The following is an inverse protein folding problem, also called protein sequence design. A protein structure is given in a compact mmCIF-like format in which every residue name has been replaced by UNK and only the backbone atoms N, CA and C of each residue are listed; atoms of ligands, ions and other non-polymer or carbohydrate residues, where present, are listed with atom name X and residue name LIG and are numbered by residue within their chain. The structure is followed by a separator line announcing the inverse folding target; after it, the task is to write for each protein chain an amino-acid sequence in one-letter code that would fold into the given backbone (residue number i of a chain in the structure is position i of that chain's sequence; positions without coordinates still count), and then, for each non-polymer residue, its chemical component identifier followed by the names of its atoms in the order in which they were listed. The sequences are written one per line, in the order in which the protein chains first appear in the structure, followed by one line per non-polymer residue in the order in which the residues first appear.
data_IF_562341104621
#
_entry.id   IF_562341104621
#
_cell.length_a   1.000
_cell.length_b   1.000
_cell.length_c   1.000
_cell.angle_alpha   90.00
_cell.angle_beta   90.00
_cell.angle_gamma   90.00
#
_symmetry.space_group_name_H-M   'P 1'
#
loop_
_entity.id
_entity.type
_entity.pdbx_description
1 polymer ?
#
# COMPACT_ATOMS: atom_id res chain seq x y z
N UNK A 1 -27.47 -6.76 1.44
CA UNK A 1 -26.03 -6.50 1.13
C UNK A 1 -24.99 -7.50 0.96
N UNK A 2 -24.68 -8.22 2.35
CA UNK A 2 -23.10 -8.84 2.26
C UNK A 2 -23.41 -10.06 1.13
N UNK A 3 -24.68 -10.50 1.01
CA UNK A 3 -25.24 -11.36 0.10
C UNK A 3 -25.00 -11.10 -1.40
N UNK A 4 -25.21 -9.82 -1.79
CA UNK A 4 -25.27 -8.96 -3.00
C UNK A 4 -23.87 -9.33 -3.13
N UNK A 5 -23.24 -8.75 -2.62
CA UNK A 5 -21.70 -8.66 -2.81
C UNK A 5 -21.05 -9.64 -2.83
N UNK A 6 -21.34 -10.51 -2.37
CA UNK A 6 -20.42 -11.73 -2.09
C UNK A 6 -20.98 -12.73 -3.45
N UNK A 7 -22.03 -12.36 -4.37
CA UNK A 7 -22.62 -13.25 -5.01
C UNK A 7 -22.47 -12.36 -6.66
N UNK A 8 -22.19 -10.93 -6.14
CA UNK A 8 -20.85 -10.21 -7.81
C UNK A 8 -19.65 -9.98 -7.24
N UNK A 9 -19.04 -10.65 -5.98
CA UNK A 9 -17.82 -11.35 -6.60
C UNK A 9 -17.70 -12.39 -6.74
N UNK A 10 -16.62 -12.57 -7.59
CA UNK A 10 -15.86 -13.55 -8.54
C UNK A 10 -15.86 -14.99 -7.43
N UNK A 11 -17.35 -16.21 -7.62
CA UNK A 11 -17.11 -17.10 -6.66
C UNK A 11 -16.00 -17.96 -6.05
N UNK A 12 -15.02 -18.20 -6.96
CA UNK A 12 -13.86 -18.45 -6.34
C UNK A 12 -12.59 -17.51 -7.11
N UNK A 13 -12.05 -16.87 -5.94
CA UNK A 13 -11.19 -15.66 -5.71
C UNK A 13 -9.73 -16.81 -5.57
N UNK A 14 -9.78 -17.73 -5.14
CA UNK A 14 -8.66 -18.93 -5.22
C UNK A 14 -8.42 -20.43 -5.60
N UNK A 15 -9.05 -20.52 -6.87
CA UNK A 15 -8.67 -21.79 -7.78
C UNK A 15 -7.27 -21.80 -8.29
N UNK A 16 -6.50 -22.79 -7.23
CA UNK A 16 -4.81 -22.41 -7.32
C UNK A 16 -4.08 -21.27 -7.08
N UNK A 17 -4.37 -20.88 -5.58
CA UNK A 17 -4.16 -20.05 -4.67
C UNK A 17 -2.65 -21.00 -4.01
N UNK A 18 -1.25 -20.48 -4.17
CA UNK A 18 0.06 -21.56 -4.02
C UNK A 18 0.29 -21.19 -2.11
N UNK A 19 0.65 -21.91 -1.69
CA UNK A 19 0.57 -22.01 0.22
C UNK A 19 1.55 -20.12 0.61
N UNK A 20 2.89 -20.52 -0.79
CA UNK A 20 3.53 -19.15 -0.62
C UNK A 20 3.01 -17.71 -1.02
N UNK A 21 2.52 -17.42 -2.01
CA UNK A 21 0.82 -16.36 -2.22
C UNK A 21 0.09 -16.19 -0.58
N UNK A 22 -0.13 -17.17 -0.19
CA UNK A 22 -0.78 -17.17 1.10
C UNK A 22 0.00 -16.66 2.62
N UNK A 23 1.13 -17.18 2.48
CA UNK A 23 2.29 -16.44 3.61
C UNK A 23 2.51 -14.90 2.96
N UNK A 24 2.58 -14.80 2.12
CA UNK A 24 3.03 -13.52 1.12
C UNK A 24 1.68 -12.55 1.66
N UNK A 25 0.25 -12.65 1.90
CA UNK A 25 -0.26 -11.87 2.38
C UNK A 25 -0.34 -12.21 3.86
N UNK A 26 0.13 -12.81 4.16
CA UNK A 26 -0.36 -13.06 6.44
C UNK A 26 0.86 -12.36 6.32
N UNK A 27 2.35 -12.14 5.51
CA UNK A 27 3.20 -11.62 6.05
C UNK A 27 3.32 -9.79 5.58
N UNK A 28 2.38 -9.39 4.90
CA UNK A 28 1.90 -7.98 4.95
C UNK A 28 0.90 -7.40 5.54
N UNK A 29 -0.06 -8.96 6.27
CA UNK A 29 -1.06 -7.94 7.07
C UNK A 29 -0.52 -8.00 8.58
N UNK A 30 0.96 -8.70 8.62
CA UNK A 30 1.43 -8.69 10.55
C UNK A 30 2.77 -7.61 10.23
N UNK A 31 3.40 -7.71 9.13
CA UNK A 31 4.33 -6.94 9.00
C UNK A 31 4.41 -5.75 7.98
N UNK A 32 5.10 -4.65 8.87
CA UNK A 32 5.28 -3.36 7.88
C UNK A 32 5.99 -3.39 6.87
N UNK A 33 5.48 -1.99 6.23
CA UNK A 33 6.48 -1.59 4.79
C UNK A 33 7.25 -0.13 5.49
N UNK A 34 8.33 -0.66 5.16
CA UNK A 34 9.45 0.51 5.24
C UNK A 34 9.62 1.18 3.54
N UNK A 35 9.05 2.13 3.60
CA UNK A 35 9.31 3.04 2.10
C UNK A 35 10.39 3.87 2.22
N UNK A 36 11.31 3.69 1.29
CA UNK A 36 12.90 4.58 1.50
C UNK A 36 12.93 4.90 0.23
N UNK A 37 12.94 6.14 -0.12
CA UNK A 37 13.99 7.00 -1.39
C UNK A 37 15.18 6.82 -1.24
N UNK A 38 15.92 5.82 -1.60
CA UNK A 38 17.25 5.40 -1.53
C UNK A 38 18.50 6.86 -2.29
N UNK A 39 18.81 7.51 -1.26
CA UNK A 39 19.90 8.67 -1.53
C UNK A 39 21.01 8.33 -1.45
N UNK A 40 21.66 7.11 -0.77
CA UNK A 40 22.67 6.39 -0.81
C UNK A 40 22.55 4.60 -0.34
N UNK A 41 23.45 4.18 0.02
CA UNK A 41 23.20 2.94 0.53
C UNK A 41 23.33 3.09 2.16
N UNK A 42 24.40 4.32 2.54
CA UNK A 42 24.10 4.51 4.32
C UNK A 42 22.60 5.00 4.67
N UNK A 43 22.03 5.26 3.58
CA UNK A 43 20.54 5.87 3.89
C UNK A 43 19.57 4.80 4.25
N UNK A 44 20.00 3.56 3.58
CA UNK A 44 18.97 2.20 3.13
C UNK A 44 19.50 1.43 4.52
N UNK A 45 20.70 1.41 4.40
CA UNK A 45 21.45 0.72 5.63
C UNK A 45 20.64 1.40 7.42
N UNK A 46 21.37 2.87 7.40
CA UNK A 46 21.12 2.89 9.02
C UNK A 46 19.70 2.89 8.96
N UNK A 47 18.65 3.68 7.95
CA UNK A 47 17.30 3.26 7.79
C UNK A 47 16.84 2.27 8.59
N UNK A 48 17.27 1.03 8.25
CA UNK A 48 17.24 -0.33 8.82
C UNK A 48 17.75 -0.55 10.23
N UNK A 49 18.39 0.08 10.61
CA UNK A 49 19.43 0.00 11.49
C UNK A 49 18.14 0.70 13.03
N UNK A 50 17.72 1.54 12.66
CA UNK A 50 17.21 2.81 13.06
C UNK A 50 15.98 1.45 13.51
N UNK A 51 15.51 0.67 12.29
CA UNK A 51 13.96 0.22 12.59
C UNK A 51 14.79 -0.67 13.77
N UNK A 52 16.33 -1.32 13.61
CA UNK A 52 16.23 -2.98 14.53
C UNK A 52 16.32 -2.42 15.94
N UNK A 53 16.50 -1.12 16.11
CA UNK A 53 17.10 -0.33 17.38
C UNK A 53 15.74 0.08 18.31
N UNK A 54 14.60 0.10 17.61
CA UNK A 54 13.11 -0.49 18.01
C UNK A 54 12.62 -1.28 18.20
N UNK A 55 12.70 -2.29 19.33
CA UNK A 55 13.01 -3.99 19.28
C UNK A 55 10.81 -4.19 19.13
N UNK A 56 10.10 -3.16 19.44
CA UNK A 56 9.17 -3.34 19.34
C UNK A 56 8.21 -3.58 17.96
N UNK A 57 9.05 -2.74 16.91
CA UNK A 57 8.97 -3.25 15.27
C UNK A 57 9.15 -3.99 14.97
N UNK A 58 8.68 -4.97 13.72
CA UNK A 58 8.64 -6.10 13.06
C UNK A 58 9.80 -5.37 12.34
N UNK A 59 10.76 -6.29 11.66
CA UNK A 59 11.73 -6.55 10.38
C UNK A 59 10.68 -5.58 9.07
N UNK A 60 10.23 -6.78 8.38
CA UNK A 60 8.91 -6.68 7.65
C UNK A 60 9.44 -6.49 5.92
N UNK A 61 8.71 -5.17 5.16
CA UNK A 61 9.39 -5.31 3.71
C UNK A 61 10.10 -3.70 3.90
N UNK A 62 11.30 -3.78 3.23
CA UNK A 62 12.05 -3.02 2.58
C UNK A 62 11.79 -2.56 1.31
N UNK A 63 10.49 -1.25 1.07
CA UNK A 63 10.31 -0.70 -0.30
C UNK A 63 11.43 0.22 -0.94
N UNK A 64 12.15 0.11 -2.02
CA UNK A 64 12.78 0.83 -2.18
C UNK A 64 11.89 1.45 -3.57
N UNK A 65 11.59 2.89 -3.41
CA UNK A 65 11.31 3.99 -4.62
C UNK A 65 12.27 3.72 -5.75
N UNK A 66 11.62 4.01 -7.08
CA UNK A 66 12.18 3.90 -7.99
C UNK A 66 13.49 4.29 -8.75
N UNK A 67 14.38 5.24 -7.28
CA UNK A 67 15.65 5.87 -7.87
C UNK A 67 16.70 4.81 -7.70
N UNK A 68 16.21 3.54 -7.01
CA UNK A 68 17.77 2.50 -6.97
C UNK A 68 18.48 2.66 -8.37
N UNK A 69 17.73 2.39 -9.71
CA UNK A 69 18.45 2.65 -10.61
C UNK A 69 18.78 3.86 -11.28
N UNK A 70 19.59 4.32 -12.47
CA UNK A 70 20.13 5.50 -12.59
C UNK A 70 19.16 6.03 -13.37
N UNK A 71 18.22 5.73 -14.59
CA UNK A 71 17.16 5.83 -14.65
C UNK A 71 15.86 4.88 -14.81
N UNK A 72 14.71 5.45 -15.16
CA UNK A 72 13.70 4.91 -15.21
C UNK A 72 13.96 3.83 -16.55
N UNK A 73 14.04 2.32 -16.41
CA UNK A 73 13.51 1.59 -17.45
C UNK A 73 15.24 0.91 -17.10
N UNK A 74 16.12 1.18 -16.88
CA UNK A 74 17.41 0.33 -16.73
C UNK A 74 17.35 -0.77 -16.36
N UNK A 75 16.19 -0.79 -15.30
CA UNK A 75 16.54 -2.40 -14.58
C UNK A 75 17.30 -3.13 -14.01
N UNK A 76 18.46 -2.39 -13.79
CA UNK A 76 19.56 -2.31 -13.05
C UNK A 76 20.37 -1.45 -11.97
N UNK A 77 20.35 -1.78 -10.82
CA UNK A 77 21.42 -1.43 -9.77
C UNK A 77 22.23 -0.19 -9.86
N UNK A 78 22.20 1.23 -9.47
CA UNK A 78 23.09 1.85 -9.82
C UNK A 78 24.29 1.90 -9.28
N UNK A 79 25.07 0.73 -9.75
CA UNK A 79 26.50 0.63 -8.81
C UNK A 79 27.31 2.23 -8.73
N UNK A 80 26.92 2.90 -9.41
CA UNK A 80 28.20 4.14 -9.10
C UNK A 80 27.56 5.04 -7.50
N UNK A 81 26.39 4.85 -7.25
CA UNK A 81 25.89 5.42 -5.97
C UNK A 81 25.44 4.73 -5.51
N UNK A 82 25.65 3.15 -5.45
CA UNK A 82 25.50 1.84 -4.74
C UNK A 82 26.14 0.78 -4.86
N UNK A 83 27.65 1.17 -4.90
CA UNK A 83 28.77 0.40 -4.92
C UNK A 83 28.82 -1.24 -4.40
N UNK A 84 28.20 -1.15 -2.73
CA UNK A 84 28.42 -2.62 -1.82
C UNK A 84 26.77 -2.68 -1.49
N UNK A 85 25.65 -2.84 -2.71
CA UNK A 85 24.78 -2.74 -1.87
C UNK A 85 24.25 -4.28 -1.96
N UNK A 86 24.58 -5.49 -2.99
CA UNK A 86 24.77 -6.77 -2.75
C UNK A 86 25.01 -7.27 -0.83
N UNK A 87 26.35 -6.57 -0.75
CA UNK A 87 26.60 -6.83 0.56
C UNK A 87 25.86 -6.31 1.83
N UNK A 88 24.96 -4.78 1.38
CA UNK A 88 24.30 -4.08 1.96
C UNK A 88 22.83 -5.11 2.44
N UNK A 89 22.49 -5.54 0.97
CA UNK A 89 20.84 -5.90 1.09
C UNK A 89 21.39 -7.41 1.49
N UNK A 90 22.48 -8.61 1.56
CA UNK A 90 22.80 -9.22 1.95
C UNK A 90 22.76 -9.79 3.87
N UNK A 91 23.24 -8.49 4.16
CA UNK A 91 23.16 -7.74 5.81
C UNK A 91 21.45 -7.75 6.40
N UNK A 92 20.86 -7.20 5.54
CA UNK A 92 19.59 -6.41 5.33
C UNK A 92 18.80 -8.01 5.76
N UNK A 93 19.14 -8.48 4.39
CA UNK A 93 18.72 -10.22 4.77
C UNK A 93 18.42 -10.95 6.12
N UNK A 94 19.67 -11.03 6.51
CA UNK A 94 20.27 -12.06 7.87
C UNK A 94 19.72 -10.94 9.24
N UNK A 95 19.41 -9.90 9.15
CA UNK A 95 18.68 -9.13 10.78
C UNK A 95 17.19 -9.68 10.25
N UNK A 96 16.47 -10.11 8.90
CA UNK A 96 15.19 -10.61 8.73
C UNK A 96 14.37 -9.53 8.24
N UNK A 97 14.60 -8.51 7.47
CA UNK A 97 14.14 -7.95 6.77
C UNK A 97 13.68 -8.63 5.30
N UNK A 98 12.71 -8.29 4.38
CA UNK A 98 13.14 -8.57 3.23
C UNK A 98 12.85 -6.93 2.01
N UNK A 99 13.59 -7.46 0.96
CA UNK A 99 13.83 -6.34 0.13
C UNK A 99 12.70 -6.22 -0.62
N UNK A 100 12.36 -5.25 -1.72
CA UNK A 100 11.63 -4.91 -2.61
C UNK A 100 11.60 -3.80 -3.25
N UNK A 101 11.85 -4.06 -4.68
CA UNK A 101 11.54 -2.97 -5.62
C UNK A 101 10.81 -2.58 -6.28
N UNK A 102 10.57 -1.19 -6.80
CA UNK A 102 9.76 -0.50 -7.23
C UNK A 102 10.27 -0.16 -8.42
N UNK A 103 9.06 -1.01 -9.90
CA UNK A 103 9.39 -1.37 -10.72
C UNK A 103 8.42 -0.16 -11.89
N UNK A 104 8.72 0.31 -12.68
CA UNK A 104 7.65 1.22 -13.72
C UNK A 104 7.54 0.44 -15.45
N UNK A 105 6.32 0.87 -15.93
CA UNK A 105 6.19 0.01 -17.30
C UNK A 105 7.08 0.95 -17.92
N UNK A 106 7.96 1.59 -17.93
CA UNK A 106 8.41 3.42 -18.22
C UNK A 106 10.44 2.77 -18.81
N UNK A 107 10.32 2.98 -19.43
CA UNK A 107 11.57 3.43 -20.23
C UNK A 107 11.96 4.88 -20.65
N UNK A 108 13.10 5.84 -20.21
CA UNK A 108 13.68 6.64 -20.42
C UNK A 108 14.33 6.76 -21.55
N UNK A 109 14.42 7.81 -22.02
CA UNK A 109 15.28 7.98 -23.66
C UNK A 109 16.92 7.92 -22.84
N UNK A 110 17.06 8.48 -21.71
CA UNK A 110 18.50 8.57 -21.12
C UNK A 110 18.72 6.88 -20.24
N UNK A 111 17.61 5.91 -20.49
CA UNK A 111 17.79 4.37 -19.78
C UNK A 111 19.49 3.97 -20.76
N UNK A 112 19.70 2.98 -20.17
CA UNK A 112 20.91 1.71 -21.04
C UNK A 112 20.24 1.22 -21.59
N UNK A 113 18.71 0.65 -21.51
CA UNK A 113 17.84 -0.16 -22.25
C UNK A 113 17.14 0.50 -23.76
N UNK A 114 16.89 1.61 -23.97
CA UNK A 114 16.10 2.31 -24.58
C UNK A 114 16.68 2.13 -26.06
N UNK A 115 17.79 2.03 -26.77
CA UNK A 115 18.24 1.94 -28.06
C UNK A 115 17.73 0.04 -28.01
N UNK A 116 17.84 -0.46 -27.50
CA UNK A 116 17.79 -2.02 -27.37
C UNK A 116 16.07 -2.41 -27.46
N UNK A 117 15.51 -1.67 -26.56
CA UNK A 117 13.97 -1.53 -26.38
C UNK A 117 13.47 -1.33 -27.49
N UNK A 118 14.41 -0.04 -28.60
CA UNK A 118 13.61 0.24 -30.01
C UNK A 118 13.68 -0.55 -30.81
N UNK A 119 15.33 -0.85 -30.84
CA UNK A 119 15.75 -2.11 -31.69
C UNK A 119 14.89 -3.53 -31.69
N UNK A 120 14.23 -3.77 -30.59
CA UNK A 120 13.72 -5.12 -30.98
C UNK A 120 11.95 -4.54 -30.49
N UNK A 121 11.97 -3.77 -30.94
CA UNK A 121 10.11 -2.92 -30.76
C UNK A 121 9.66 -3.83 -29.74
N UNK A 122 10.11 -3.34 -28.58
CA UNK A 122 9.60 -3.57 -27.12
C UNK A 122 8.68 -2.38 -26.55
N UNK A 123 8.65 -1.22 -26.79
CA UNK A 123 7.81 -0.12 -26.72
C UNK A 123 6.61 0.55 -27.69
N UNK A 124 5.62 0.77 -27.06
CA UNK A 124 4.37 1.42 -27.93
C UNK A 124 4.57 2.02 -28.78
N UNK A 125 3.75 1.84 -30.10
CA UNK A 125 4.35 2.93 -31.19
C UNK A 125 3.45 3.64 -31.46
N UNK A 126 3.70 4.90 -31.63
CA UNK A 126 2.78 5.95 -32.28
C UNK A 126 2.04 5.28 -33.70
N UNK A 127 0.50 6.15 -33.59
CA UNK A 127 -0.24 5.39 -33.85
C UNK A 127 -0.27 6.40 -35.24
N UNK A 128 0.10 5.36 -36.62
CA UNK A 128 -0.73 6.04 -37.82
C UNK A 128 1.04 6.71 -38.72
N UNK A 129 2.07 6.50 -37.35
CA UNK A 129 3.82 6.29 -37.77
C UNK A 129 4.17 4.54 -38.34
N UNK A 130 5.66 4.87 -38.91
CA UNK A 130 6.55 3.49 -38.13
C UNK A 130 6.68 2.78 -37.57
N UNK A 131 6.05 1.55 -37.34
CA UNK A 131 5.76 0.62 -35.66
C UNK A 131 7.17 0.61 -35.13
N UNK A 132 8.03 1.28 -36.45
CA UNK A 132 9.82 1.24 -35.42
C UNK A 132 9.64 2.58 -34.92
N UNK A 133 8.72 3.61 -35.07
CA UNK A 133 8.89 5.28 -34.08
C UNK A 133 8.58 4.34 -32.51
N UNK A 134 8.75 4.91 -31.40
CA UNK A 134 7.97 4.49 -30.31
C UNK A 134 7.48 5.80 -30.07
N UNK A 135 6.10 5.87 -29.23
CA UNK A 135 5.13 7.17 -28.73
C UNK A 135 6.04 6.97 -27.35
N UNK A 136 6.39 8.28 -27.25
CA UNK A 136 6.97 9.20 -26.19
C UNK A 136 6.08 10.19 -25.65
N UNK A 137 6.15 10.28 -24.10
CA UNK A 137 5.25 10.55 -22.56
C UNK A 137 6.28 11.29 -22.28
N UNK A 138 5.38 11.93 -20.95
CA UNK A 138 6.22 12.16 -19.49
C UNK A 138 5.58 11.58 -18.83
N UNK A 139 6.59 11.20 -17.32
CA UNK A 139 6.30 10.34 -16.51
C UNK A 139 7.61 11.20 -15.40
N UNK A 140 6.86 11.38 -14.54
CA UNK A 140 7.67 12.21 -13.20
C UNK A 140 8.15 13.66 -13.65
N UNK A 141 9.78 12.82 -12.97
CA UNK A 141 10.77 13.87 -13.80
C UNK A 141 11.24 13.52 -15.13
N UNK A 142 11.19 12.45 -15.89
CA UNK A 142 11.41 12.34 -16.69
C UNK A 142 10.69 12.85 -18.10
N UNK A 143 11.03 13.82 -18.73
CA UNK A 143 10.51 14.63 -19.70
C UNK A 143 10.29 13.93 -21.06
N UNK A 144 10.93 12.64 -21.37
CA UNK A 144 10.70 12.31 -22.48
C UNK A 144 10.78 10.24 -22.28
N UNK A 145 9.91 9.74 -21.70
CA UNK A 145 10.49 8.20 -21.78
C UNK A 145 9.26 7.32 -22.08
N UNK A 146 9.37 6.44 -22.74
CA UNK A 146 8.78 5.13 -23.99
C UNK A 146 7.86 4.30 -22.75
N UNK A 147 6.57 3.91 -23.42
CA UNK A 147 6.23 2.95 -22.62
C UNK A 147 5.66 1.56 -23.06
N UNK A 148 6.70 0.33 -22.42
CA UNK A 148 6.83 -1.02 -22.78
C UNK A 148 5.71 -1.33 -23.25
N UNK A 149 5.53 -2.41 -24.42
CA UNK A 149 4.17 -2.97 -24.61
C UNK A 149 4.13 -4.40 -24.18
N UNK A 150 4.09 -4.74 -23.43
CA UNK A 150 3.40 -5.85 -22.84
C UNK A 150 2.24 -6.51 -23.57
N UNK A 151 1.47 -6.32 -24.29
CA UNK A 151 0.60 -6.72 -25.12
C UNK A 151 1.40 -7.54 -26.62
N UNK A 152 2.61 -7.51 -26.89
CA UNK A 152 3.63 -7.88 -27.53
C UNK A 152 4.53 -8.99 -26.99
N UNK A 153 4.35 -9.94 -27.79
CA UNK A 153 5.02 -11.26 -27.07
C UNK A 153 6.57 -11.56 -26.66
N UNK A 154 6.96 -10.37 -27.20
CA UNK A 154 8.83 -9.98 -26.98
C UNK A 154 9.12 -9.55 -25.88
N UNK A 155 8.17 -8.43 -25.42
CA UNK A 155 8.24 -7.91 -24.17
C UNK A 155 8.52 -8.17 -22.97
N UNK A 156 7.40 -9.19 -22.78
CA UNK A 156 7.64 -9.80 -21.31
C UNK A 156 8.41 -10.72 -21.17
N UNK A 157 9.01 -11.49 -22.33
CA UNK A 157 10.32 -12.46 -21.54
C UNK A 157 11.82 -11.67 -21.42
N UNK A 158 11.73 -10.16 -22.42
CA UNK A 158 12.66 -9.27 -22.18
C UNK A 158 12.97 -8.70 -20.76
N UNK A 159 11.49 -8.64 -20.40
CA UNK A 159 11.77 -7.82 -18.75
C UNK A 159 11.47 -8.95 -17.72
N UNK A 160 11.09 -9.84 -17.77
CA UNK A 160 11.34 -10.67 -17.25
C UNK A 160 13.25 -11.05 -16.83
N UNK A 161 13.52 -11.48 -17.62
CA UNK A 161 15.12 -11.62 -17.82
C UNK A 161 15.84 -10.35 -17.07
N UNK A 162 15.69 -9.29 -16.80
CA UNK A 162 15.89 -7.91 -16.48
C UNK A 162 15.77 -8.51 -14.93
N UNK A 163 14.47 -8.70 -14.66
CA UNK A 163 14.03 -8.97 -13.55
C UNK A 163 14.78 -10.05 -12.32
N UNK A 164 14.59 -11.42 -13.43
CA UNK A 164 14.94 -12.56 -12.79
C UNK A 164 16.90 -11.94 -12.49
N UNK A 165 17.25 -10.91 -13.09
CA UNK A 165 18.44 -10.79 -12.89
C UNK A 165 18.94 -10.25 -11.79
N UNK A 166 17.89 -8.95 -11.28
CA UNK A 166 17.75 -8.58 -9.87
C UNK A 166 17.30 -9.59 -8.77
N UNK A 167 16.39 -10.64 -8.97
CA UNK A 167 16.36 -11.24 -7.96
C UNK A 167 17.81 -12.28 -7.78
N UNK A 168 18.15 -12.99 -8.77
CA UNK A 168 19.60 -13.27 -8.86
C UNK A 168 20.79 -13.17 -8.05
N UNK A 169 20.95 -11.38 -8.47
CA UNK A 169 22.31 -11.08 -8.36
C UNK A 169 21.81 -10.59 -6.70
N UNK A 170 20.72 -9.41 -6.44
CA UNK A 170 20.66 -8.90 -5.34
C UNK A 170 19.41 -9.75 -4.33
N UNK A 171 19.26 -10.70 -4.46
CA UNK A 171 17.55 -11.52 -3.73
C UNK A 171 16.60 -10.58 -3.86
N UNK A 172 16.66 -9.84 -4.72
CA UNK A 172 15.55 -9.23 -4.10
C UNK A 172 14.05 -10.08 -3.50
N UNK A 173 13.27 -9.81 -3.09
CA UNK A 173 12.32 -10.74 -2.58
C UNK A 173 10.99 -10.39 -3.29
N UNK A 174 10.67 -9.43 -3.89
CA UNK A 174 9.43 -8.69 -4.48
C UNK A 174 9.71 -7.63 -4.79
N UNK A 175 8.76 -7.40 -6.17
CA UNK A 175 8.52 -5.96 -6.61
C UNK A 175 7.37 -5.17 -6.11
N UNK A 176 7.41 -4.14 -6.18
CA UNK A 176 6.28 -3.18 -5.98
C UNK A 176 5.83 -2.73 -7.31
N UNK A 177 4.56 -2.50 -8.29
CA UNK A 177 4.60 -2.43 -9.72
C UNK A 177 3.91 -0.21 -9.49
N UNK A 178 5.00 0.44 -9.99
CA UNK A 178 4.41 1.93 -9.70
C UNK A 178 3.65 2.00 -11.57
N UNK A 179 2.24 1.81 -11.79
CA UNK A 179 2.26 1.56 -12.99
C UNK A 179 1.11 3.25 -13.63
N UNK A 180 1.91 4.07 -12.46
CA UNK A 180 0.94 5.38 -13.24
C UNK A 180 -0.25 5.68 -13.52
N UNK A 181 -0.75 6.67 -14.06
CA UNK A 181 -2.13 7.14 -14.17
C UNK A 181 -2.14 6.93 -16.01
N UNK A 182 -3.74 6.99 -15.99
CA UNK A 182 -4.04 7.06 -17.56
C UNK A 182 -3.53 8.19 -18.63
N UNK A 183 -3.05 9.23 -17.71
CA UNK A 183 -2.59 10.67 -18.49
C UNK A 183 -1.03 10.38 -18.29
N UNK A 184 -0.14 9.71 -18.23
CA UNK A 184 0.99 9.01 -18.09
C UNK A 184 1.48 8.27 -19.96
N UNK A 185 0.00 7.87 -20.37
CA UNK A 185 0.28 7.31 -21.75
C UNK A 185 0.45 8.34 -22.72
N UNK A 186 1.01 7.85 -23.70
CA UNK A 186 1.15 8.70 -25.08
C UNK A 186 -0.09 8.88 -25.78
N UNK A 187 -0.24 10.27 -26.03
CA UNK A 187 -1.73 9.96 -26.32
C UNK A 187 -1.87 9.64 -28.02
N UNK A 188 -1.06 9.54 -28.53
CA UNK A 188 -1.58 8.72 -29.92
C UNK A 188 -1.01 7.53 -30.05
N UNK A 189 -1.21 6.40 -29.46
CA UNK A 189 -0.21 5.22 -29.15
C UNK A 189 -1.34 4.09 -30.17
N UNK A 190 -0.32 3.10 -30.63
CA UNK A 190 -0.63 2.01 -30.67
C UNK A 190 0.16 0.70 -30.48
N UNK A 191 -0.37 -0.13 -29.44
CA UNK A 191 -0.05 -1.92 -28.90
C UNK A 191 -0.07 -2.76 -29.93
N UNK A 192 0.69 -3.61 -29.27
CA UNK A 192 0.52 -4.76 -30.49
C UNK A 192 -0.68 -5.78 -30.34
N UNK A 193 -1.67 -5.26 -29.24
CA UNK A 193 -3.01 -5.70 -29.09
C UNK A 193 -3.90 -4.47 -28.99
N UNK A 194 -4.80 -4.55 -29.32
CA UNK A 194 -5.56 -3.10 -28.80
C UNK A 194 -5.92 -3.23 -27.65
N UNK A 195 -6.21 -1.96 -26.39
CA UNK A 195 -6.59 -1.64 -25.39
C UNK A 195 -8.28 -1.21 -25.29
N UNK A 196 -8.69 -1.72 -24.58
CA UNK A 196 -10.31 -1.00 -24.23
C UNK A 196 -10.26 0.59 -23.93
N UNK A 197 -9.19 0.82 -22.98
CA UNK A 197 -8.82 2.16 -22.91
C UNK A 197 -7.11 1.95 -22.25
N UNK A 198 -6.84 3.36 -21.90
CA UNK A 198 -5.59 3.35 -21.40
C UNK A 198 -5.23 2.48 -19.59
N UNK A 199 -6.01 2.79 -19.15
CA UNK A 199 -6.03 2.02 -17.67
C UNK A 199 -6.16 0.56 -18.10
N UNK A 200 -6.63 -0.16 -19.37
CA UNK A 200 -6.20 -1.48 -19.63
C UNK A 200 -5.03 -2.05 -19.34
N UNK A 201 -4.28 -1.32 -19.78
CA UNK A 201 -2.70 -1.69 -19.57
C UNK A 201 -2.56 -1.80 -18.03
N UNK A 202 -2.96 -1.73 -17.55
CA UNK A 202 -2.47 -2.04 -15.73
C UNK A 202 -2.63 -3.76 -15.70
N UNK A 203 -3.72 -4.02 -15.75
CA UNK A 203 -4.42 -5.15 -16.18
C UNK A 203 -3.89 -6.13 -16.71
N UNK A 204 -3.28 -5.67 -17.97
CA UNK A 204 -2.49 -6.89 -18.69
C UNK A 204 -1.11 -6.67 -18.27
N UNK A 205 -0.30 -5.45 -17.94
CA UNK A 205 1.19 -5.68 -16.89
C UNK A 205 1.35 -6.67 -15.89
N UNK A 206 0.46 -6.20 -15.05
CA UNK A 206 -0.13 -6.43 -13.76
C UNK A 206 -0.14 -8.19 -13.78
N UNK A 207 -0.79 -8.82 -14.53
CA UNK A 207 -1.17 -10.45 -14.67
C UNK A 207 -0.10 -10.69 -15.81
N UNK A 208 0.29 -10.32 -16.87
CA UNK A 208 1.59 -10.51 -17.37
C UNK A 208 2.86 -10.96 -16.39
N UNK A 209 3.04 -9.94 -15.68
CA UNK A 209 4.44 -10.03 -14.46
C UNK A 209 4.10 -11.15 -13.74
N UNK A 210 2.86 -11.18 -12.72
CA UNK A 210 1.82 -12.32 -11.78
C UNK A 210 2.45 -13.79 -12.74
N UNK A 211 2.20 -13.84 -13.82
CA UNK A 211 1.77 -15.27 -15.09
C UNK A 211 3.37 -15.33 -15.50
N UNK A 212 4.36 -14.71 -15.02
CA UNK A 212 5.50 -15.24 -15.52
C UNK A 212 6.50 -15.79 -14.39
N UNK A 213 5.64 -15.64 -13.14
CA UNK A 213 6.02 -16.33 -11.66
C UNK A 213 6.95 -15.19 -11.15
N UNK A 214 7.31 -13.97 -11.20
CA UNK A 214 7.73 -13.00 -10.99
C UNK A 214 6.96 -12.71 -9.75
N UNK A 215 7.54 -12.23 -8.29
CA UNK A 215 6.83 -11.82 -7.04
C UNK A 215 6.36 -10.53 -7.10
N UNK A 216 5.03 -10.41 -6.73
CA UNK A 216 5.04 -8.94 -6.86
C UNK A 216 3.90 -9.04 -5.42
N UNK A 217 4.31 -7.58 -4.92
CA UNK A 217 3.48 -7.37 -2.86
C UNK A 217 2.39 -6.22 -3.81
N UNK A 218 2.68 -5.65 -4.52
CA UNK A 218 1.83 -4.30 -4.50
C UNK A 218 1.73 -3.36 -6.09
N UNK A 219 1.03 -3.01 -6.00
CA UNK A 219 0.41 -2.05 -7.72
C UNK A 219 -0.08 -0.70 -6.57
N UNK A 220 0.56 0.46 -7.76
CA UNK A 220 -0.04 2.10 -7.37
C UNK A 220 -1.31 1.91 -7.77
N UNK A 221 -1.88 1.21 -8.72
CA UNK A 221 -3.21 1.43 -8.83
C UNK A 221 -4.18 0.20 -9.88
N UNK A 222 -5.22 -0.12 -10.18
CA UNK A 222 -5.76 -0.80 -10.70
C UNK A 222 -7.08 -1.37 -11.54
N UNK A 223 -7.76 -1.35 -12.34
CA UNK A 223 -8.86 -0.91 -12.93
C UNK A 223 -9.60 -2.58 -12.96
N UNK A 224 -8.97 -3.54 -12.97
CA UNK A 224 -9.14 -4.81 -12.45
C UNK A 224 -8.78 -5.36 -11.12
N UNK A 225 -9.32 -6.08 -10.35
CA UNK A 225 -8.86 -6.48 -9.10
C UNK A 225 -7.78 -7.36 -9.36
N UNK A 226 -6.30 -7.55 -8.78
CA UNK A 226 -4.96 -8.18 -8.95
C UNK A 226 -5.91 -9.66 -8.34
N UNK A 227 -4.59 -10.49 -8.89
CA UNK A 227 -4.56 -11.74 -8.02
C UNK A 227 -3.43 -11.19 -6.61
N UNK A 228 -4.20 -12.26 -5.41
CA UNK A 228 -3.25 -12.52 -4.43
C UNK A 228 -1.68 -13.18 -5.27
N UNK A 229 -0.74 -12.21 -4.40
CA UNK A 229 -0.98 -11.61 -3.08
C UNK A 229 -0.56 -10.57 -3.61
N UNK A 230 -0.95 -9.83 -4.77
CA UNK A 230 -0.73 -8.13 -4.34
C UNK A 230 -1.92 -7.06 -3.68
N UNK A 231 -1.49 -6.17 -2.97
CA UNK A 231 -1.86 -5.33 -2.30
C UNK A 231 -2.14 -4.32 -3.34
N UNK A 232 -3.14 -3.59 -3.35
CA UNK A 232 -3.68 -2.48 -4.13
C UNK A 232 -3.13 -1.13 -3.49
N UNK A 233 -2.11 -0.66 -3.99
CA UNK A 233 -1.93 1.08 -2.67
C UNK A 233 -3.34 1.77 -3.03
N UNK A 234 -3.88 2.71 -1.96
CA UNK A 234 -4.26 3.83 -2.27
C UNK A 234 -3.86 5.21 -3.05
N UNK A 235 -4.08 6.03 -3.17
CA UNK A 235 -3.92 7.06 -4.00
C UNK A 235 -3.02 7.82 -2.58
N UNK A 236 -2.06 8.50 -2.71
CA UNK A 236 -1.01 9.42 -1.86
C UNK A 236 -2.13 10.22 -1.35
N UNK A 237 -1.48 10.43 0.01
CA UNK A 237 -2.40 11.30 1.07
C UNK A 237 -1.24 12.26 1.60
N UNK A 238 -1.58 13.52 1.21
CA UNK A 238 -0.81 14.41 1.55
C UNK A 238 -0.65 14.53 3.36
N UNK A 239 0.44 15.02 3.96
CA UNK A 239 0.41 14.98 5.42
C UNK A 239 -0.24 16.54 5.96
N UNK A 240 -1.83 16.21 6.04
CA UNK A 240 -2.99 17.13 6.90
C UNK A 240 -3.65 16.19 7.12
N UNK A 241 -4.61 16.76 7.88
CA UNK A 241 -5.47 16.71 8.88
C UNK A 241 -6.29 16.32 7.87
N UNK A 242 -6.85 16.94 6.44
CA UNK A 242 -7.58 17.18 5.49
C UNK A 242 -7.41 15.97 4.86
N UNK A 243 -6.42 15.07 4.68
CA UNK A 243 -6.32 13.96 3.99
C UNK A 243 -6.45 12.63 4.99
N UNK A 244 -5.86 12.81 6.01
CA UNK A 244 -6.40 11.87 7.22
C UNK A 244 -7.72 11.01 7.41
N UNK A 245 -8.73 12.51 7.04
CA UNK A 245 -10.32 12.44 7.30
C UNK A 245 -10.91 11.54 5.92
N UNK A 246 -9.88 11.72 4.67
CA UNK A 246 -10.49 10.88 3.46
C UNK A 246 -9.69 9.83 3.30
N UNK A 247 -8.75 8.98 4.26
CA UNK A 247 -8.30 7.58 4.28
C UNK A 247 -9.50 6.61 4.37
N UNK A 248 -10.39 6.94 5.57
CA UNK A 248 -11.54 5.93 6.08
C UNK A 248 -12.51 5.90 4.85
N UNK A 249 -12.88 6.88 3.88
CA UNK A 249 -14.17 6.92 2.80
C UNK A 249 -13.09 6.09 2.16
N UNK A 250 -12.01 6.81 1.24
CA UNK A 250 -11.34 5.80 0.83
C UNK A 250 -10.85 4.30 0.46
N UNK A 251 -10.51 4.27 1.89
CA UNK A 251 -10.30 2.42 1.97
C UNK A 251 -11.93 1.88 1.96
N UNK A 252 -12.82 2.28 2.82
CA UNK A 252 -13.99 1.45 2.57
C UNK A 252 -14.51 1.31 1.25
N UNK A 253 -14.39 2.85 0.20
CA UNK A 253 -15.04 2.98 -0.83
C UNK A 253 -14.32 1.54 -2.23
N UNK A 254 -12.57 1.23 -2.15
CA UNK A 254 -12.43 0.09 -2.11
C UNK A 254 -12.34 -1.15 -2.22
N UNK A 255 -12.46 -1.19 -0.59
CA UNK A 255 -13.80 -2.47 -0.29
C UNK A 255 -14.90 -2.83 -1.14
N UNK A 256 -15.48 -1.88 -1.44
CA UNK A 256 -16.53 -2.22 -2.12
C UNK A 256 -17.05 -2.66 -2.98
N UNK A 257 -15.89 -1.71 -4.27
CA UNK A 257 -15.54 -1.97 -5.54
C UNK A 257 -14.52 -3.32 -5.87
N UNK A 258 -14.90 -4.01 -4.92
CA UNK A 258 -14.02 -5.67 -4.42
C UNK A 258 -12.71 -5.62 -4.50
N UNK A 259 -12.01 -4.47 -3.86
CA UNK A 259 -10.41 -4.43 -3.95
C UNK A 259 -10.48 -4.90 -2.56
N UNK A 260 -10.11 -6.21 -1.72
CA UNK A 260 -9.79 -6.58 -0.63
C UNK A 260 -8.52 -6.68 0.01
N UNK A 261 -7.71 -6.30 -0.73
CA UNK A 261 -6.23 -6.36 -0.20
C UNK A 261 -5.76 -4.76 -0.89
N UNK A 262 -6.02 -3.90 0.45
CA UNK A 262 -5.57 -2.60 0.22
C UNK A 262 -4.40 -2.44 1.12
N UNK A 263 -3.29 -1.35 0.63
CA UNK A 263 -1.96 -0.89 1.20
C UNK A 263 -2.40 0.58 1.25
N UNK A 264 -2.95 0.81 2.79
CA UNK A 264 -2.86 2.64 2.78
C UNK A 264 -1.95 3.63 2.86
N UNK A 265 -2.27 4.98 2.71
CA UNK A 265 -1.25 5.98 2.79
C UNK A 265 0.00 5.54 3.85
N UNK A 266 0.72 6.38 3.79
CA UNK A 266 1.94 6.12 5.26
C UNK A 266 1.69 6.67 6.15
N UNK A 267 2.08 6.39 7.07
CA UNK A 267 1.72 6.74 8.30
C UNK A 267 2.19 8.09 8.66
N UNK A 268 1.34 9.42 8.81
CA UNK A 268 1.38 10.86 8.87
C UNK A 268 1.49 11.63 7.64
N UNK A 269 0.94 10.77 6.96
CA UNK A 269 0.70 11.26 4.64
C UNK A 269 2.15 10.98 4.23
N UNK A 270 2.56 10.43 2.83
CA UNK A 270 2.88 10.47 1.65
C UNK A 270 3.91 11.54 1.71
N UNK A 271 4.84 11.27 1.43
CA UNK A 271 6.27 11.96 0.86
C UNK A 271 5.59 13.00 -0.26
N UNK A 272 5.28 13.90 -0.28
CA UNK A 272 5.70 14.54 -1.54
C UNK A 272 6.46 14.84 -2.06
N UNK A 273 7.25 14.23 -3.57
CA UNK A 273 7.97 14.48 -4.04
C UNK A 273 7.89 15.29 -4.89
N UNK A 274 8.14 17.09 -4.73
CA UNK A 274 7.64 18.17 -5.20
C UNK A 274 7.51 17.43 -7.16
N UNK A 275 6.27 17.71 -7.66
CA UNK A 275 6.32 17.87 -8.56
C UNK A 275 6.72 19.14 -9.11
N UNK A 276 7.64 19.26 -9.81
CA UNK A 276 8.78 20.34 -10.94
C UNK A 276 8.60 21.61 -10.30
N UNK A 277 9.53 22.08 -9.33
CA UNK A 277 9.31 23.40 -9.47
C UNK A 277 10.84 23.42 -9.54
N UNK A 278 11.60 24.33 -10.68
CA UNK A 278 12.94 23.68 -11.29
C UNK A 278 14.10 24.89 -10.45
N UNK A 279 13.89 24.67 -9.26
CA UNK A 279 15.01 25.85 -8.02
C UNK A 279 15.78 24.88 -7.62
N UNK A 280 17.21 24.72 -7.78
CA UNK A 280 17.69 24.20 -8.13
C UNK A 280 18.31 24.49 -6.67
N UNK A 281 18.22 25.17 -5.80
CA UNK A 281 18.50 25.80 -4.59
C UNK A 281 17.54 24.89 -3.20
N UNK A 282 16.54 24.02 -3.78
CA UNK A 282 15.65 23.65 -2.46
C UNK A 282 16.59 22.24 -1.72
N UNK A 283 17.25 23.00 -1.24
CA UNK A 283 17.43 21.69 0.01
C UNK A 283 15.91 21.35 0.50
N UNK A 284 15.34 19.91 0.15
CA UNK A 284 14.34 19.89 0.10
C UNK A 284 14.02 18.94 1.49
N UNK A 285 14.57 19.76 2.81
CA UNK A 285 14.71 18.94 3.82
C UNK A 285 13.47 18.45 4.27
N UNK A 286 12.65 17.30 3.66
CA UNK A 286 11.53 16.64 4.17
C UNK A 286 10.91 16.54 5.65
N UNK A 287 10.56 17.80 5.66
CA UNK A 287 9.86 17.88 7.09
C UNK A 287 8.85 16.66 7.72
N UNK A 288 9.23 16.27 9.10
CA UNK A 288 8.22 15.74 9.76
C UNK A 288 6.57 16.05 9.91
N UNK A 289 5.77 15.10 9.86
CA UNK A 289 4.44 15.19 9.94
C UNK A 289 4.13 16.05 11.03
N UNK A 290 3.54 17.27 11.40
CA UNK A 290 2.88 17.44 13.20
C UNK A 290 2.90 16.02 14.02
N UNK A 291 3.07 16.12 14.88
CA UNK A 291 3.49 15.32 15.84
C UNK A 291 2.10 14.56 16.05
N UNK A 292 1.17 15.33 16.76
CA UNK A 292 -0.52 14.51 16.86
C UNK A 292 -1.50 14.24 15.56
N UNK A 293 -0.65 15.10 14.38
CA UNK A 293 -2.10 14.22 13.41
C UNK A 293 -0.76 13.28 13.20
N UNK A 294 0.66 12.79 13.27
CA UNK A 294 1.37 11.33 13.25
C UNK A 294 0.86 10.42 14.11
N UNK A 295 0.67 10.83 15.65
CA UNK A 295 0.28 10.11 16.06
C UNK A 295 -1.38 9.59 15.78
N UNK A 296 -2.14 10.01 15.70
CA UNK A 296 -3.50 10.17 15.08
C UNK A 296 -3.56 9.14 13.82
N UNK A 297 -2.38 9.46 13.23
CA UNK A 297 -2.36 8.54 11.82
C UNK A 297 -1.92 7.14 11.84
N UNK A 298 -1.32 6.88 13.04
CA UNK A 298 -0.47 5.82 13.35
C UNK A 298 -1.66 5.09 14.11
N UNK A 299 -2.35 5.24 15.28
CA UNK A 299 -3.41 5.20 15.40
C UNK A 299 -4.45 4.10 14.72
N UNK A 300 -4.97 5.47 13.52
CA UNK A 300 -5.44 4.85 12.17
C UNK A 300 -5.23 3.32 11.88
N UNK A 301 -4.08 3.80 11.24
CA UNK A 301 -2.62 2.54 10.86
C UNK A 301 -2.56 1.57 11.44
N UNK A 302 -2.87 1.64 12.85
CA UNK A 302 -2.95 0.26 13.88
C UNK A 302 -3.87 -0.74 12.99
N UNK A 303 -5.11 -0.35 12.80
CA UNK A 303 -6.40 -1.37 12.50
C UNK A 303 -6.41 -1.26 11.16
N UNK A 304 -5.49 -0.80 9.90
CA UNK A 304 -5.75 -1.13 8.88
C UNK A 304 -4.68 -2.30 8.08
N UNK A 305 -4.96 -2.77 6.46
CA UNK A 305 -4.71 -3.86 6.71
C UNK A 305 -3.18 -4.01 6.45
N UNK A 306 -2.32 -3.06 6.10
CA UNK A 306 -0.79 -2.75 6.08
C UNK A 306 -0.97 -1.19 6.78
N UNK A 307 0.68 -0.98 7.70
CA UNK A 307 1.19 -0.40 7.99
C UNK A 307 2.23 0.10 7.19
N UNK A 308 2.82 1.36 6.61
CA UNK A 308 3.19 2.05 5.69
C UNK A 308 4.22 2.80 6.56
N UNK A 309 5.46 3.08 6.37
CA UNK A 309 6.26 4.05 7.41
C UNK A 309 7.11 5.03 5.98
N UNK A 310 7.19 5.65 5.78
CA UNK A 310 8.11 6.83 5.11
C UNK A 310 9.08 7.44 6.95
N UNK A 311 8.36 7.64 7.71
CA UNK A 311 9.43 8.45 8.66
C UNK A 311 8.54 7.71 9.86
N UNK A 312 9.89 7.22 10.68
CA UNK A 312 10.33 6.16 11.81
C UNK A 312 9.19 7.20 12.99
N UNK A 313 8.92 6.67 14.02
CA UNK A 313 8.44 7.39 15.72
C UNK A 313 9.75 7.97 15.94
N UNK A 314 10.80 7.11 16.01
CA UNK A 314 12.30 7.66 16.76
C UNK A 314 12.81 9.12 16.05
N UNK A 315 12.43 9.48 15.16
CA UNK A 315 12.97 10.91 14.59
C UNK A 315 12.12 12.04 14.85
N UNK A 316 11.12 11.93 15.64
CA UNK A 316 10.56 12.84 16.66
C UNK A 316 11.40 13.09 18.08
N UNK A 317 12.14 12.50 18.09
CA UNK A 317 12.78 12.26 19.75
C UNK A 317 12.41 12.79 20.60
N UNK A 318 11.07 11.79 20.67
CA UNK A 318 10.46 12.28 21.84
C UNK A 318 9.54 10.92 22.68
N UNK A 319 9.88 10.82 23.59
CA UNK A 319 9.70 9.32 24.38
C UNK A 319 8.44 9.04 24.40
N UNK A 320 7.33 9.96 24.39
CA UNK A 320 5.50 10.46 24.25
C UNK A 320 5.27 8.83 23.23
N UNK A 321 6.03 9.43 22.03
CA UNK A 321 5.84 8.99 20.57
C UNK A 321 6.53 7.71 20.51
N UNK A 322 7.48 7.55 20.71
CA UNK A 322 8.35 5.94 21.16
C UNK A 322 7.24 4.79 22.19
N UNK A 323 6.34 5.18 23.05
CA UNK A 323 5.59 4.42 24.11
C UNK A 323 4.54 4.12 23.08
N UNK A 324 3.65 5.21 22.68
CA UNK A 324 2.57 5.45 22.15
C UNK A 324 2.61 4.28 21.06
N UNK A 325 3.88 4.17 20.24
CA UNK A 325 3.73 3.41 19.16
C UNK A 325 3.96 2.08 19.57
N UNK A 326 5.06 1.95 21.04
CA UNK A 326 5.27 0.37 21.55
C UNK A 326 4.07 -0.49 21.71
N UNK A 327 2.80 0.59 22.68
CA UNK A 327 1.75 0.32 22.86
C UNK A 327 0.71 -0.09 21.21
N UNK A 328 0.63 0.80 20.83
CA UNK A 328 -0.15 0.75 19.32
C UNK A 328 0.42 -0.88 18.56
N UNK A 329 1.68 -0.74 18.94
CA UNK A 329 2.16 -2.20 18.40
C UNK A 329 1.80 -3.62 18.66
N UNK A 330 1.49 -3.33 20.24
CA UNK A 330 0.99 -4.31 21.21
C UNK A 330 -0.25 -4.63 21.10
N UNK A 331 -1.11 -3.98 20.39
CA UNK A 331 -2.39 -3.85 19.94
C UNK A 331 -2.76 -4.41 18.84
N UNK A 332 -1.92 -4.26 18.18
CA UNK A 332 -2.04 -4.36 16.55
C UNK A 332 -1.65 -6.05 16.52
N UNK A 333 -0.55 -6.21 17.60
CA UNK A 333 -0.07 -7.54 17.16
C UNK A 333 -1.22 -8.74 17.78
N UNK A 334 -1.61 -8.39 18.95
CA UNK A 334 -2.53 -8.99 19.98
C UNK A 334 -3.83 -9.06 19.19
N UNK A 335 -4.39 -8.01 18.91
CA UNK A 335 -6.35 -7.60 18.74
C UNK A 335 -6.10 -7.86 17.72
N UNK A 336 -5.47 -6.63 16.53
CA UNK A 336 -6.13 -6.72 14.76
C UNK A 336 -5.44 -7.35 14.30
N UNK A 337 -4.47 -8.08 14.10
CA UNK A 337 -3.33 -8.75 13.23
C UNK A 337 -4.28 -10.34 13.11
N UNK A 338 -4.60 -11.18 14.58
CA UNK A 338 -5.40 -12.14 14.11
C UNK A 338 -6.94 -12.03 13.20
N UNK A 339 -7.60 -10.63 14.04
CA UNK A 339 -8.84 -10.57 13.40
C UNK A 339 -8.51 -10.35 11.59
N UNK A 340 -7.59 -9.31 11.21
CA UNK A 340 -7.07 -9.34 9.59
C UNK A 340 -6.73 -10.46 8.94
N UNK A 341 -5.88 -11.42 9.93
CA UNK A 341 -6.11 -12.92 8.89
C UNK A 341 -6.93 -13.74 9.07
N UNK A 342 -7.89 -13.56 10.44
CA UNK A 342 -9.20 -14.66 9.95
C UNK A 342 -9.88 -13.69 8.82
N UNK A 343 -10.29 -12.59 8.53
CA UNK A 343 -10.80 -12.08 7.74
C UNK A 343 -10.22 -12.20 6.33
N UNK A 344 -8.86 -11.82 6.30
CA UNK A 344 -8.22 -12.32 5.13
C UNK A 344 -8.80 -13.90 4.11
N UNK A 345 -8.67 -14.60 5.20
CA UNK A 345 -9.35 -16.32 5.03
C UNK A 345 -10.73 -15.78 4.22
N UNK A 346 -11.67 -15.26 4.85
CA UNK A 346 -13.26 -15.10 4.52
C UNK A 346 -13.25 -14.29 3.03
N UNK A 347 -12.24 -13.20 3.63
CA UNK A 347 -12.55 -12.99 1.87
C UNK A 347 -11.67 -13.56 1.04
N UNK A 348 -10.65 -14.07 1.15
CA UNK A 348 -10.39 -15.71 0.35
C UNK A 348 -11.75 -15.94 -0.55
N UNK A 349 -12.55 -16.93 0.53
CA UNK A 349 -13.69 -17.52 0.11
C UNK A 349 -14.79 -16.39 -0.26
N UNK A 350 -15.05 -15.32 -0.19
CA UNK A 350 -15.94 -15.01 -0.03
C UNK A 350 -16.32 -13.35 -0.97
N UNK A 351 -14.85 -12.68 -0.80
CA UNK A 351 -15.27 -11.55 -1.69
C UNK A 351 -15.47 -10.51 -0.75
N UNK A 352 -15.92 -10.54 0.51
CA UNK A 352 -16.36 -9.44 1.38
C UNK A 352 -14.94 -8.82 1.68
N UNK A 353 -14.69 -8.07 1.82
CA UNK A 353 -13.65 -6.59 2.26
C UNK A 353 -13.28 -6.74 3.59
N UNK A 354 -12.65 -6.38 3.70
CA UNK A 354 -11.49 -7.03 5.96
C UNK A 354 -12.07 -5.81 6.56
N UNK A 355 -11.78 -4.86 6.13
CA UNK A 355 -12.02 -3.62 6.71
C UNK A 355 -14.06 -2.82 5.64
N UNK A 356 -14.64 -2.48 7.24
CA UNK A 356 -16.23 -2.44 6.46
C UNK A 356 -16.61 -1.61 7.05
N UNK A 357 -17.78 -0.86 6.44
CA UNK A 357 -18.54 0.19 6.43
C UNK A 357 -19.72 -0.28 7.71
N UNK A 358 -19.95 0.71 8.64
CA UNK A 358 -20.85 -0.42 9.51
C UNK A 358 -22.23 -0.41 9.00
N UNK A 359 -23.00 0.09 7.54
CA UNK A 359 -24.03 -0.42 7.29
C UNK A 359 -23.41 -1.89 6.60
N UNK A 360 -22.54 -2.39 6.29
CA UNK A 360 -22.10 -4.07 6.50
C UNK A 360 -22.60 -4.64 7.16
N UNK A 361 -22.62 -4.20 8.48
CA UNK A 361 -23.15 -4.67 9.80
C UNK A 361 -24.24 -4.91 9.79
N UNK A 362 -24.88 -3.98 9.99
CA UNK A 362 -26.34 -3.74 9.90
C UNK A 362 -27.09 -2.60 8.81
N UNK A 363 -27.60 -3.15 7.28
CA UNK A 363 -27.58 -2.45 6.89
C UNK A 363 -29.34 -2.33 6.92
N UNK A 364 -30.21 -2.42 7.86
CA UNK A 364 -31.41 -1.36 8.14
C UNK A 364 -31.48 -0.55 9.27
N UNK A 365 -30.46 -0.22 9.61
CA UNK A 365 -30.05 1.06 10.72
C UNK A 365 -29.55 1.85 10.24
N UNK A 366 -30.67 3.03 10.18
CA UNK A 366 -30.17 3.93 9.03
C UNK A 366 -28.64 4.94 9.74
N UNK A 367 -28.36 4.85 11.31
CA UNK A 367 -27.35 5.39 11.53
C UNK A 367 -26.31 4.90 10.93
N UNK A 368 -26.18 4.01 10.86
CA UNK A 368 -25.36 2.77 9.62
C UNK A 368 -24.76 3.12 8.57
N UNK A 369 -25.86 3.99 8.27
CA UNK A 369 -25.68 4.52 6.32
C UNK A 369 -25.38 5.35 6.29
N UNK A 370 -24.80 6.60 7.65
CA UNK A 370 -24.30 7.49 7.71
C UNK A 370 -23.05 8.01 8.15
N UNK A 371 -22.90 6.88 9.08
CA UNK A 371 -21.11 7.24 9.44
C UNK A 371 -20.38 6.57 8.54
N UNK A 372 -19.16 7.56 8.57
CA UNK A 372 -18.12 7.62 7.39
C UNK A 372 -16.57 8.10 7.73
N UNK A 373 -16.68 7.91 8.98
CA UNK A 373 -15.52 8.59 10.36
C UNK A 373 -15.42 7.20 11.18
N UNK A 374 -16.11 6.13 10.94
CA UNK A 374 -16.34 4.75 11.53
C UNK A 374 -15.77 3.76 10.64
N UNK A 375 -15.22 2.55 10.71
CA UNK A 375 -15.35 1.15 9.87
C UNK A 375 -14.85 0.20 10.99
N UNK A 376 -15.42 -1.10 10.61
CA UNK A 376 -15.09 -2.25 11.21
C UNK A 376 -13.73 -3.45 10.68
N UNK A 377 -13.45 -3.58 11.08
CA UNK A 377 -12.74 -4.94 10.65
C UNK A 377 -13.43 -6.21 11.08
N UNK A 378 -13.64 -6.24 9.73
CA UNK A 378 -14.71 -7.91 9.83
C UNK A 378 -15.75 -7.33 10.65
N UNK A 379 -16.49 -8.24 11.31
CA UNK A 379 -17.54 -8.23 12.22
C UNK A 379 -18.05 -8.13 13.63
N UNK A 380 -16.42 -8.15 14.43
CA UNK A 380 -16.13 -7.98 15.25
C UNK A 380 -15.45 -6.96 16.23
N UNK A 381 -15.00 -6.00 15.47
CA UNK A 381 -14.16 -4.94 15.99
C UNK A 381 -14.21 -3.39 15.21
N UNK A 382 -15.03 -2.25 15.96
CA UNK A 382 -15.12 -1.14 15.30
C UNK A 382 -14.08 -0.32 15.90
N UNK A 383 -13.68 0.75 15.12
CA UNK A 383 -12.89 1.41 15.12
C UNK A 383 -13.28 3.05 15.12
N UNK A 384 -12.85 3.99 15.72
CA UNK A 384 -13.57 5.17 15.94
C UNK A 384 -11.95 5.98 16.22
N UNK A 385 -11.36 6.83 15.27
CA UNK A 385 -9.87 7.07 15.31
C UNK A 385 -10.32 8.74 15.41
N UNK A 386 -9.92 9.82 16.19
CA UNK A 386 -9.47 11.52 15.96
C UNK A 386 -9.05 11.51 14.63
N UNK A 387 -10.11 12.40 14.56
CA UNK A 387 -9.35 12.89 12.81
C UNK A 387 -9.68 14.34 12.63
N UNK A 388 -9.51 15.20 14.12
CA UNK A 388 -9.56 16.22 13.80
C UNK A 388 -8.14 16.94 14.70
N UNK A 389 -7.17 18.22 14.64
CA UNK A 389 -6.34 18.50 15.32
C UNK A 389 -6.94 19.06 16.60
N UNK A 390 -6.18 18.95 17.73
CA UNK A 390 -6.98 19.32 19.08
C UNK A 390 -7.89 18.89 19.68
N UNK A 391 -8.64 17.72 19.20
CA UNK A 391 -10.10 17.38 19.50
C UNK A 391 -9.53 15.75 20.25
N UNK A 392 -10.45 16.16 21.64
CA UNK A 392 -10.01 14.83 22.64
C UNK A 392 -11.24 13.97 22.93
N UNK A 393 -12.47 14.61 21.79
CA UNK A 393 -13.87 13.64 22.56
C UNK A 393 -14.24 13.69 20.70
N UNK A 394 -15.01 12.72 20.53
CA UNK A 394 -15.68 12.64 19.23
C UNK A 394 -16.93 11.81 19.78
N UNK A 395 -18.21 11.58 18.53
CA UNK A 395 -19.58 10.95 18.68
C UNK A 395 -19.06 9.34 18.13
N UNK A 396 -19.75 8.55 18.79
CA UNK A 396 -19.58 6.79 17.98
C UNK A 396 -20.58 6.71 17.63
N UNK A 397 -20.74 5.49 17.09
CA UNK A 397 -21.97 5.01 17.01
C UNK A 397 -21.78 3.27 16.89
N UNK A 398 -22.35 2.82 17.79
CA UNK A 398 -22.07 1.31 17.86
C UNK A 398 -23.55 0.69 17.46
N UNK A 399 -23.23 -0.30 16.37
CA UNK A 399 -24.61 -0.81 15.40
C UNK A 399 -24.94 -2.38 16.86
N UNK A 400 -26.28 -3.02 16.19
CA UNK A 400 -26.83 -3.90 17.16
C UNK A 400 -25.51 -4.75 17.87
N UNK A 401 -25.81 -5.34 18.86
CA UNK A 401 -25.24 -6.40 19.65
C UNK A 401 -24.24 -5.52 21.22
N UNK A 402 -23.77 -6.22 21.69
CA UNK A 402 -23.15 -5.62 23.20
C UNK A 402 -21.36 -6.12 22.82
N UNK A 403 -20.57 -4.60 23.15
CA UNK A 403 -19.32 -4.15 22.60
C UNK A 403 -18.25 -3.76 23.60
N UNK A 404 -17.37 -4.63 23.78
CA UNK A 404 -16.56 -4.44 24.99
C UNK A 404 -15.61 -3.19 24.56
N UNK A 405 -15.31 -2.09 25.57
CA UNK A 405 -14.48 -0.30 24.97
C UNK A 405 -13.42 -1.08 25.07
N UNK A 406 -12.48 -0.74 23.80
CA UNK A 406 -11.42 -1.20 24.25
C UNK A 406 -10.13 -0.04 25.08
N UNK A 407 -10.91 1.44 25.41
CA UNK A 407 -10.01 2.07 26.41
C UNK A 407 -10.22 1.53 28.00
N UNK A 408 -11.47 1.68 28.40
CA UNK A 408 -11.68 1.62 29.66
C UNK A 408 -11.89 -0.12 29.96
N UNK A 409 -12.71 -1.23 28.95
CA UNK A 409 -13.16 -2.22 29.66
C UNK A 409 -14.19 -2.54 29.43
N UNK A 410 -15.42 -1.55 29.82
CA UNK A 410 -16.75 -1.17 29.50
C UNK A 410 -17.07 -1.78 28.84
N UNK A 411 -18.57 -2.71 29.10
CA UNK A 411 -19.52 -3.00 28.19
C UNK A 411 -20.63 -2.42 27.80
N UNK A 412 -20.67 -1.96 26.31
CA UNK A 412 -21.41 -0.94 25.82
C UNK A 412 -22.56 -1.70 25.16
N UNK A 413 -24.02 -1.08 25.08
CA UNK A 413 -25.00 -1.59 24.29
C UNK A 413 -24.88 -0.82 23.06
N UNK A 414 -24.99 -1.96 21.95
CA UNK A 414 -25.58 -1.37 20.79
C UNK A 414 -26.56 -0.36 20.63
N UNK A 415 -26.96 0.06 18.92
CA UNK A 415 -27.54 0.18 18.19
C UNK A 415 -28.50 2.60 19.03
N UNK A 416 -26.76 2.42 19.43
CA UNK A 416 -27.07 4.02 19.98
C UNK A 416 -25.85 4.66 19.68
N UNK A 417 -25.82 5.96 19.58
CA UNK A 417 -24.42 6.89 19.74
C UNK A 417 -24.24 7.54 21.23
N UNK A 418 -23.06 7.18 21.07
CA UNK A 418 -21.92 7.59 22.12
C UNK A 418 -21.49 8.84 21.99
N UNK A 419 -22.38 10.22 22.62
CA UNK A 419 -21.71 11.03 22.69
C UNK A 419 -20.99 11.61 23.42
N UNK A 420 -20.03 13.17 23.39
CA UNK A 420 -18.98 13.45 23.83
C UNK A 420 -17.69 11.78 24.14
N UNK A 421 -17.63 11.08 23.45
CA UNK A 421 -16.33 10.17 24.23
C UNK A 421 -15.60 10.24 24.16
N UNK A 422 -14.86 10.47 25.07
CA UNK A 422 -13.47 11.20 25.54
C UNK A 422 -11.98 10.25 25.18
N UNK A 423 -10.91 10.56 24.37
CA UNK A 423 -10.16 10.00 23.55
C UNK A 423 -8.69 10.84 23.91
N UNK A 424 -8.41 10.19 25.19
CA UNK A 424 -6.81 11.09 25.23
C UNK A 424 -5.96 10.69 24.07
N UNK A 425 -4.50 11.20 23.99
CA UNK A 425 -3.61 11.43 22.97
C UNK A 425 -3.21 10.16 22.68
N UNK A 426 -2.73 9.14 23.42
CA UNK A 426 -1.93 8.15 23.35
C UNK A 426 -3.21 6.78 23.60
N UNK A 427 -4.84 7.54 23.43
CA UNK A 427 -5.65 6.19 22.97
C UNK A 427 -6.19 6.49 21.64
N UNK A 428 -6.75 5.49 21.36
CA UNK A 428 -7.77 5.07 19.82
C UNK A 428 -8.99 4.48 20.85
N UNK A 429 -10.21 5.34 19.71
CA UNK A 429 -11.28 3.98 20.38
C UNK A 429 -11.58 3.06 19.18
N UNK A 430 -11.60 1.69 19.88
CA UNK A 430 -12.24 0.70 19.38
C UNK A 430 -13.12 -0.16 20.23
N UNK A 431 -13.71 -1.42 19.47
CA UNK A 431 -14.80 -1.40 20.14
C UNK A 431 -15.00 -3.12 19.77
N UNK A 432 -15.03 -3.97 20.62
CA UNK A 432 -14.58 -5.49 20.49
C UNK A 432 -16.54 -5.86 21.07
N UNK A 433 -16.90 -6.77 19.89
CA UNK A 433 -18.00 -7.50 19.91
C UNK A 433 -18.03 -8.31 20.62
N UNK A 434 -18.96 -8.44 21.61
CA UNK A 434 -19.16 -9.61 22.70
C UNK A 434 -20.11 -10.77 22.11
N UNK A 435 -19.70 -12.21 22.28
CA UNK A 435 -20.73 -13.21 21.42
C UNK A 435 -21.80 -12.79 22.32
N UNK A 436 -22.97 -13.07 21.56
CA UNK A 436 -24.32 -12.86 21.93
C UNK A 436 -25.32 -13.91 23.48
N UNK A 437 -23.88 -14.71 23.31
CA UNK A 437 -24.13 -15.61 24.69
C UNK A 437 -24.41 -15.04 26.32
N UNK A 438 -23.52 -13.47 25.73
CA UNK A 438 -23.34 -12.45 27.15
C UNK A 438 -24.32 -11.98 27.65
N UNK A 439 -24.79 -12.92 28.46
CA UNK A 439 -26.09 -11.86 29.45
C UNK A 439 -25.41 -10.34 29.88
N UNK A 440 -26.23 -9.81 29.78
CA UNK A 440 -26.22 -8.08 29.71
C UNK A 440 -27.11 -7.76 31.04
#
# INVERSE_FOLDING_TARGET
MKSLHSSMAEKSLWDGLKPDELSAVHSLLTEPVWQISPTSEAAVYNYTEDVIALPFLRQGHVLLSEEWQPSPGDFVLDEERFPSMEETINIIHRRGFRIVFTIQPFISTESINFKDAVSNRLLISERGSDPRIPALTRYKQSNSIGVLDVTNNKTLPWLQSKLESLITKYHVDSFYLDLATAQDMPHYYKCGQPLTNPDHYKTIFTRSILGSGVPVIGVSGAISRPRAPVFVSLPPFSSSWKAIKTVIPTILTYGILGYPFIMPGAVGGDVALPMSDNNPDNDFEVNLPDKELYIRWLQLSTFLPVIRFTHLPSKYSDDSVLEIAKRLTSLRQKTVTPLLKKYANETLDTGLPIIRPLWMLDPTDPACLVVFDEFSVGEELIVAPILHSGSRQREIYLPAGVWRDGIDGSLRKGSRWIHNYRVAEDKVAYFVKIPDNTRF
#
